data_IF_084310735140
#
_entry.id   IF_084310735140
#
_cell.length_a   1.000
_cell.length_b   1.000
_cell.length_c   1.000
_cell.angle_alpha   90.00
_cell.angle_beta   90.00
_cell.angle_gamma   90.00
#
_symmetry.space_group_name_H-M   'P 1'
#
loop_
_entity.id
_entity.type
_entity.pdbx_description
1 polymer ?
#
# COMPACT_ATOMS: atom_id res chain seq x y z
N UNK A 1 12.64 32.83 3.07
CA UNK A 1 11.19 32.98 2.65
C UNK A 1 11.64 32.27 0.57
N UNK A 2 12.65 32.58 0.64
CA UNK A 2 13.33 32.27 -1.16
C UNK A 2 13.16 30.37 -1.22
N UNK A 3 13.57 29.65 -0.36
CA UNK A 3 14.27 28.34 0.08
C UNK A 3 13.13 27.62 0.32
N UNK A 4 11.80 27.85 1.04
CA UNK A 4 10.63 27.23 1.49
C UNK A 4 9.67 27.85 0.22
N UNK A 5 10.02 28.75 -0.77
CA UNK A 5 9.01 29.09 -1.82
C UNK A 5 9.65 27.89 -2.66
N UNK A 6 10.97 27.67 -3.07
CA UNK A 6 11.32 26.22 -3.93
C UNK A 6 11.13 25.60 -3.81
N UNK A 7 11.36 25.15 -2.19
CA UNK A 7 10.64 23.46 -1.51
C UNK A 7 9.15 22.92 -2.32
N UNK A 8 8.43 24.18 -1.97
CA UNK A 8 6.76 23.95 -1.97
C UNK A 8 6.42 24.03 -3.62
N UNK A 9 6.98 24.81 -4.31
CA UNK A 9 6.61 24.17 -5.94
C UNK A 9 6.85 22.78 -6.27
N UNK A 10 8.12 21.74 -5.87
CA UNK A 10 8.54 20.78 -6.07
C UNK A 10 6.94 19.43 -5.57
N UNK A 11 7.09 20.04 -4.26
CA UNK A 11 5.95 19.20 -3.44
C UNK A 11 4.28 19.60 -4.16
N UNK A 12 4.13 20.71 -4.53
CA UNK A 12 2.58 20.87 -5.70
C UNK A 12 2.94 19.61 -6.21
N UNK A 13 4.15 19.79 -7.45
CA UNK A 13 4.67 19.29 -8.82
C UNK A 13 4.39 17.56 -8.52
N UNK A 14 5.06 17.37 -7.63
CA UNK A 14 4.56 15.91 -7.06
C UNK A 14 3.17 15.72 -6.88
N UNK A 15 2.02 16.49 -6.34
CA UNK A 15 0.75 16.51 -5.77
C UNK A 15 0.16 16.61 -7.36
N UNK A 16 0.42 17.48 -8.00
CA UNK A 16 -0.46 17.27 -9.59
C UNK A 16 0.16 16.31 -10.55
N UNK A 17 1.62 15.63 -10.48
CA UNK A 17 1.68 14.18 -11.11
C UNK A 17 1.01 13.36 -10.26
N UNK A 18 0.52 13.23 -9.58
CA UNK A 18 0.10 11.92 -8.73
C UNK A 18 -2.06 12.40 -9.32
N UNK A 19 -2.38 13.50 -9.19
CA UNK A 19 -3.97 13.89 -9.86
C UNK A 19 -3.40 13.79 -10.75
N UNK A 20 -2.83 13.99 -12.24
CA UNK A 20 -2.68 13.68 -13.48
C UNK A 20 -2.85 11.95 -13.42
N UNK A 21 -2.36 11.33 -12.61
CA UNK A 21 -2.42 9.79 -13.08
C UNK A 21 -3.49 8.99 -12.57
N UNK A 22 -4.56 9.68 -11.58
CA UNK A 22 -5.98 9.43 -11.30
C UNK A 22 -6.84 9.91 -12.31
N UNK A 23 -6.55 11.04 -13.26
CA UNK A 23 -7.04 11.00 -14.03
C UNK A 23 -6.78 10.99 -15.40
N UNK A 24 -6.11 10.12 -15.82
CA UNK A 24 -5.09 9.40 -16.60
C UNK A 24 -4.91 10.70 -17.75
N UNK A 25 -4.37 11.50 -17.45
CA UNK A 25 -3.95 12.66 -18.03
C UNK A 25 -2.05 12.10 -18.36
N UNK A 26 -2.16 11.65 -19.15
CA UNK A 26 -0.47 10.51 -18.90
C UNK A 26 -0.09 11.42 -19.76
N UNK A 27 0.11 12.37 -20.25
CA UNK A 27 0.86 13.88 -20.45
C UNK A 27 1.28 14.40 -20.04
N UNK A 28 0.46 15.02 -18.99
CA UNK A 28 0.89 16.05 -17.89
C UNK A 28 1.64 14.95 -16.90
N UNK A 29 1.36 13.84 -16.41
CA UNK A 29 1.83 13.31 -15.53
C UNK A 29 2.99 13.11 -16.11
N UNK A 30 3.74 12.22 -17.25
CA UNK A 30 5.44 12.44 -17.85
C UNK A 30 5.69 13.77 -17.65
N UNK A 31 5.38 15.01 -18.17
CA UNK A 31 6.00 16.02 -17.76
C UNK A 31 6.23 16.69 -16.54
N UNK A 32 5.46 16.58 -15.92
CA UNK A 32 5.91 16.43 -13.90
C UNK A 32 7.07 15.48 -13.83
N UNK A 33 6.64 14.03 -14.32
CA UNK A 33 7.78 13.22 -13.70
C UNK A 33 9.14 13.67 -14.41
N UNK A 34 9.10 14.15 -15.39
CA UNK A 34 10.68 14.45 -16.56
C UNK A 34 10.99 16.08 -15.49
N UNK A 35 10.30 17.04 -15.05
CA UNK A 35 10.90 18.11 -14.20
C UNK A 35 11.45 17.50 -13.27
N UNK A 36 10.93 16.57 -12.29
CA UNK A 36 11.10 16.27 -11.01
C UNK A 36 12.59 15.24 -11.38
N UNK A 37 12.42 14.41 -11.84
CA UNK A 37 13.75 13.71 -12.52
C UNK A 37 15.29 14.46 -13.10
N UNK A 38 14.72 15.36 -13.89
CA UNK A 38 15.81 16.46 -14.03
C UNK A 38 17.07 17.61 -12.89
N UNK A 39 15.64 17.30 -11.99
CA UNK A 39 15.84 18.43 -10.52
C UNK A 39 16.35 17.60 -9.67
N UNK A 40 16.00 16.17 -9.65
CA UNK A 40 16.37 15.27 -8.45
C UNK A 40 16.70 13.66 -8.90
N UNK A 41 18.03 13.73 -9.68
CA UNK A 41 18.28 12.70 -10.59
C UNK A 41 18.71 11.24 -9.73
N UNK A 42 18.66 11.55 -8.35
CA UNK A 42 19.24 10.17 -7.07
C UNK A 42 17.91 10.26 -6.31
N UNK A 43 17.06 10.65 -6.20
CA UNK A 43 16.16 11.03 -5.62
C UNK A 43 15.57 9.10 -5.48
N UNK A 44 15.54 8.66 -4.37
CA UNK A 44 14.37 7.67 -4.27
C UNK A 44 13.18 7.42 -4.26
N UNK A 45 12.51 9.07 -3.22
CA UNK A 45 11.08 9.52 -4.11
C UNK A 45 10.94 9.30 -5.18
N UNK A 46 12.14 10.27 -6.21
CA UNK A 46 11.56 10.19 -7.68
C UNK A 46 11.83 8.73 -8.40
N UNK A 47 12.51 7.99 -7.93
CA UNK A 47 12.56 6.79 -9.07
C UNK A 47 11.40 6.19 -8.71
N UNK A 48 10.72 6.31 -6.92
CA UNK A 48 9.53 5.56 -6.93
C UNK A 48 8.05 6.12 -7.78
N UNK A 49 8.66 7.66 -7.77
CA UNK A 49 6.98 7.89 -8.53
C UNK A 49 7.30 7.81 -10.05
N UNK A 50 8.89 7.02 -10.40
CA UNK A 50 8.82 6.78 -11.87
C UNK A 50 8.42 5.08 -11.78
N UNK A 51 8.41 4.28 -10.87
CA UNK A 51 7.70 3.20 -10.42
C UNK A 51 6.28 3.35 -10.56
N UNK A 52 6.06 4.44 -10.01
CA UNK A 52 4.55 4.64 -9.63
C UNK A 52 3.86 4.87 -11.43
N UNK A 53 3.90 5.59 -12.30
CA UNK A 53 3.91 6.00 -13.30
C UNK A 53 3.76 5.03 -14.28
N UNK A 54 4.63 3.89 -14.37
CA UNK A 54 5.11 2.56 -14.71
C UNK A 54 3.75 1.55 -14.56
N UNK A 55 2.84 1.56 -13.58
CA UNK A 55 2.36 0.84 -12.49
C UNK A 55 1.16 1.34 -13.58
N UNK A 56 0.53 2.56 -13.58
CA UNK A 56 -0.43 2.98 -14.07
C UNK A 56 -0.78 2.90 -15.59
N UNK A 57 0.79 2.89 -16.54
CA UNK A 57 0.53 2.02 -17.30
C UNK A 57 0.80 0.59 -17.98
N UNK A 58 0.27 -0.32 -16.38
CA UNK A 58 0.19 -1.51 -16.41
C UNK A 58 1.71 -2.64 -17.01
N UNK A 59 2.49 -1.89 -16.91
CA UNK A 59 4.40 -2.26 -17.23
C UNK A 59 4.39 -2.75 -15.67
N UNK A 60 4.16 -3.30 -14.99
CA UNK A 60 4.07 -4.16 -13.83
C UNK A 60 5.98 -5.03 -13.63
N UNK A 61 6.48 -5.55 -14.24
CA UNK A 61 7.86 -5.72 -14.21
C UNK A 61 8.67 -4.95 -14.76
N UNK A 62 8.60 -3.49 -15.22
CA UNK A 62 9.54 -2.43 -15.66
C UNK A 62 9.59 -1.61 -13.97
N UNK A 63 8.16 -1.64 -13.80
CA UNK A 63 8.11 -1.26 -12.04
C UNK A 63 8.50 -2.04 -11.03
N UNK A 64 8.88 -2.94 -11.20
CA UNK A 64 9.03 -4.10 -10.22
C UNK A 64 10.37 -4.02 -10.07
N UNK A 65 10.85 -4.03 -11.46
CA UNK A 65 12.67 -3.87 -11.26
C UNK A 65 13.08 -2.29 -10.89
N UNK A 66 12.07 -1.51 -10.61
CA UNK A 66 12.56 -0.17 -10.36
C UNK A 66 12.25 0.01 -8.70
N UNK A 67 11.32 -1.15 -8.21
CA UNK A 67 11.33 -0.85 -6.48
C UNK A 67 12.04 -1.60 -6.09
N UNK A 68 12.66 -2.96 -6.86
CA UNK A 68 13.87 -3.47 -6.58
C UNK A 68 14.92 -3.23 -6.88
N UNK A 69 15.52 -2.17 -7.13
CA UNK A 69 16.47 -0.92 -7.68
C UNK A 69 16.70 -0.93 -6.08
N UNK A 70 15.65 0.39 -5.72
CA UNK A 70 15.03 0.77 -4.44
C UNK A 70 15.77 0.21 -3.04
N UNK A 71 14.81 -1.05 -3.01
CA UNK A 71 15.68 -2.28 -2.19
C UNK A 71 16.93 -2.37 -2.19
N UNK A 72 17.40 -2.52 -2.96
CA UNK A 72 18.67 -2.95 -3.01
C UNK A 72 19.57 -1.73 -2.86
N UNK A 73 19.45 -0.62 -3.23
CA UNK A 73 20.10 0.33 -2.44
C UNK A 73 19.73 0.96 -1.40
N UNK A 74 18.37 0.80 -0.90
CA UNK A 74 18.16 1.04 0.78
C UNK A 74 16.81 -0.28 0.93
N UNK A 75 17.00 -1.16 1.54
CA UNK A 75 16.42 -2.01 2.55
C UNK A 75 15.72 -1.67 3.42
N UNK A 76 15.85 -0.43 3.75
CA UNK A 76 14.69 -0.05 4.59
C UNK A 76 13.67 1.12 4.15
N UNK A 77 13.50 0.83 2.87
CA UNK A 77 12.71 1.78 2.02
C UNK A 77 11.20 1.11 2.00
N UNK A 78 10.26 1.68 3.29
CA UNK A 78 9.01 0.56 3.72
C UNK A 78 8.14 1.14 2.14
N UNK A 79 8.42 2.38 1.72
CA UNK A 79 7.33 3.07 0.53
C UNK A 79 7.69 1.87 -0.56
N UNK A 80 8.89 1.72 -1.26
CA UNK A 80 9.44 0.74 -2.02
C UNK A 80 8.55 -0.55 -2.08
N UNK A 81 8.74 -1.19 -0.81
CA UNK A 81 7.82 -2.35 -0.01
C UNK A 81 6.28 -2.31 -0.27
N UNK A 82 5.87 -1.40 -0.04
CA UNK A 82 4.48 -1.48 0.24
C UNK A 82 4.13 -1.25 -1.76
N UNK A 83 4.56 -0.54 -2.61
CA UNK A 83 4.62 -0.24 -3.87
C UNK A 83 4.86 -1.84 -4.56
N UNK A 84 5.33 -2.80 -4.01
CA UNK A 84 5.67 -4.30 -4.32
C UNK A 84 4.77 -5.56 -4.36
N UNK A 85 3.81 -4.86 -2.84
CA UNK A 85 2.52 -5.18 -2.46
C UNK A 85 1.47 -4.98 -3.29
N UNK A 86 1.43 -3.71 -3.32
CA UNK A 86 0.42 -2.80 -4.12
C UNK A 86 0.30 -3.47 -6.08
N UNK A 87 1.30 -3.76 -6.46
CA UNK A 87 1.44 -4.63 -7.70
C UNK A 87 1.12 -6.06 -7.86
N UNK A 88 1.29 -6.63 -6.81
CA UNK A 88 0.57 -8.22 -6.22
C UNK A 88 -0.84 -8.00 -6.77
N UNK A 89 -1.44 -6.87 -5.51
CA UNK A 89 -2.88 -6.79 -5.60
C UNK A 89 -3.28 -6.37 -6.95
N UNK A 90 -2.84 -5.47 -7.69
CA UNK A 90 -3.40 -5.15 -8.86
C UNK A 90 -3.49 -6.13 -10.12
N UNK A 91 -2.08 -7.36 -9.82
CA UNK A 91 -2.19 -7.94 -10.50
C UNK A 91 -3.42 -9.32 -10.17
N UNK A 92 -4.06 -8.95 -9.07
CA UNK A 92 -5.17 -10.14 -8.54
C UNK A 92 -4.07 -11.29 -8.01
N UNK A 93 -2.96 -11.07 -7.47
CA UNK A 93 -2.04 -12.10 -6.81
C UNK A 93 -2.25 -11.73 -5.40
N UNK A 94 -3.31 -12.56 -5.11
CA UNK A 94 -3.51 -12.04 -3.51
C UNK A 94 -3.06 -12.54 -2.65
N UNK A 95 -2.77 -14.11 -2.97
CA UNK A 95 -2.56 -15.34 -1.76
C UNK A 95 -0.68 -14.50 -1.69
N UNK A 96 -0.09 -14.33 -2.34
CA UNK A 96 1.29 -13.40 -2.92
C UNK A 96 1.11 -12.18 -2.06
N UNK A 97 0.43 -11.58 -2.33
CA UNK A 97 0.14 -9.80 -1.70
C UNK A 97 0.03 -9.91 -0.30
N UNK A 98 -0.71 -11.10 0.56
CA UNK A 98 -1.00 -11.89 1.78
C UNK A 98 0.42 -11.99 2.47
N UNK A 99 1.17 -12.87 1.92
CA UNK A 99 2.49 -13.81 1.94
C UNK A 99 3.78 -12.46 2.59
N UNK A 100 3.62 -11.71 1.37
CA UNK A 100 4.59 -10.47 1.10
C UNK A 100 4.39 -9.61 2.76
N UNK A 101 2.95 -8.97 2.53
CA UNK A 101 2.44 -8.16 3.74
C UNK A 101 2.54 -8.83 5.36
N UNK A 102 2.57 -9.82 5.34
CA UNK A 102 2.66 -10.72 6.50
C UNK A 102 4.30 -10.27 7.01
N UNK A 103 5.19 -10.67 6.01
CA UNK A 103 6.61 -10.42 6.33
C UNK A 103 7.02 -9.04 6.49
N UNK A 104 6.19 -8.56 5.88
CA UNK A 104 6.54 -6.79 5.91
C UNK A 104 6.15 -6.33 7.61
N UNK A 105 4.89 -7.16 8.00
CA UNK A 105 4.54 -6.70 9.02
C UNK A 105 5.24 -7.38 10.35
N UNK A 106 5.88 -8.62 9.92
CA UNK A 106 6.83 -9.15 10.91
C UNK A 106 7.89 -8.06 11.00
N UNK A 107 8.31 -7.55 10.44
CA UNK A 107 9.71 -6.29 10.62
C UNK A 107 9.26 -4.75 10.93
N UNK A 108 8.29 -4.55 10.57
CA UNK A 108 7.39 -2.87 10.45
C UNK A 108 5.62 -3.13 11.44
N UNK A 109 5.62 -3.77 12.71
CA UNK A 109 4.43 -4.42 13.20
C UNK A 109 3.37 -2.86 13.98
N UNK A 110 4.21 -2.03 13.83
CA UNK A 110 3.78 -0.71 14.21
C UNK A 110 2.63 -0.12 12.71
N UNK A 111 2.84 -0.39 11.05
CA UNK A 111 2.31 0.08 10.40
C UNK A 111 0.76 -0.49 10.66
N UNK A 112 -0.25 0.43 11.25
CA UNK A 112 -1.40 -0.01 11.10
C UNK A 112 -2.57 0.25 9.69
N UNK A 113 -1.66 0.99 8.88
CA UNK A 113 -2.51 0.54 7.40
C UNK A 113 -1.99 -0.73 7.11
N UNK A 114 -1.05 -0.71 7.05
CA UNK A 114 -0.73 -2.61 6.83
C UNK A 114 -1.44 -3.41 7.22
N UNK A 115 -1.31 -3.79 8.68
CA UNK A 115 -2.75 -4.17 9.44
C UNK A 115 -3.81 -4.55 9.06
N UNK A 116 -4.17 -2.75 8.47
CA UNK A 116 -5.81 -2.73 7.85
C UNK A 116 -5.55 -3.58 6.35
N UNK A 117 -4.70 -3.28 5.72
CA UNK A 117 -4.94 -3.62 4.57
C UNK A 117 -4.64 -5.44 3.95
N UNK A 118 -3.74 -6.07 4.79
CA UNK A 118 -3.85 -7.28 5.37
C UNK A 118 -5.52 -7.98 5.70
N UNK A 119 -6.22 -7.28 6.84
CA UNK A 119 -7.53 -7.88 6.77
C UNK A 119 -8.54 -7.63 6.09
N UNK A 120 -8.03 -6.49 4.98
CA UNK A 120 -8.93 -6.58 4.20
C UNK A 120 -8.81 -7.54 2.79
N UNK A 121 -7.40 -8.05 2.75
CA UNK A 121 -6.93 -9.55 2.08
C UNK A 121 -7.60 -10.62 2.75
N UNK A 122 -7.60 -10.59 3.65
CA UNK A 122 -8.38 -12.03 4.39
C UNK A 122 -9.87 -12.18 4.14
N UNK A 123 -10.14 -10.86 4.27
CA UNK A 123 -11.58 -11.05 4.37
C UNK A 123 -12.00 -11.29 2.62
N UNK A 124 -11.42 -10.95 1.70
CA UNK A 124 -11.78 -11.05 0.36
C UNK A 124 -11.42 -12.23 -0.17
N UNK A 125 -10.59 -13.42 0.79
CA UNK A 125 -10.50 -14.61 0.39
C UNK A 125 -11.35 -15.55 1.19
N UNK A 126 -12.29 -14.81 2.12
CA UNK A 126 -13.20 -15.50 3.17
C UNK A 126 -12.66 -16.01 4.46
N UNK A 127 -11.28 -15.81 4.74
CA UNK A 127 -10.52 -15.86 5.89
C UNK A 127 -10.95 -15.54 7.04
N UNK A 128 -12.09 -15.59 7.87
CA UNK A 128 -12.15 -14.26 8.72
C UNK A 128 -11.66 -14.21 9.80
N UNK A 129 -11.12 -15.50 10.24
CA UNK A 129 -10.29 -15.86 11.52
C UNK A 129 -9.35 -15.27 11.23
N UNK A 130 -8.43 -14.96 10.41
CA UNK A 130 -6.87 -14.44 10.11
C UNK A 130 -7.37 -12.49 10.02
N UNK A 131 -8.40 -12.18 9.47
CA UNK A 131 -9.32 -11.00 9.60
C UNK A 131 -9.40 -10.10 11.21
N UNK A 132 -10.23 -11.22 11.58
CA UNK A 132 -10.39 -10.87 13.15
C UNK A 132 -9.08 -11.08 13.82
N UNK A 133 -8.26 -11.89 13.62
CA UNK A 133 -6.69 -11.58 14.12
C UNK A 133 -5.79 -10.09 14.23
N UNK A 134 -6.29 -9.83 12.65
CA UNK A 134 -5.95 -8.34 12.68
C UNK A 134 -6.17 -7.12 13.21
N UNK A 135 -7.33 -7.82 13.24
CA UNK A 135 -8.13 -6.39 13.87
C UNK A 135 -8.00 -6.31 15.36
N UNK A 136 -8.06 -7.29 15.98
CA UNK A 136 -7.18 -7.59 17.48
C UNK A 136 -6.17 -6.79 17.93
N UNK A 137 -5.08 -6.77 16.80
CA UNK A 137 -3.40 -6.25 16.91
C UNK A 137 -3.70 -4.74 16.65
N UNK A 138 -4.87 -4.52 15.85
CA UNK A 138 -4.96 -3.11 15.75
C UNK A 138 -6.24 -2.20 17.14
N UNK A 139 -6.65 -3.15 17.47
CA UNK A 139 -7.09 -2.91 19.06
C UNK A 139 -6.41 -2.73 20.24
N UNK A 140 -5.41 -3.42 20.13
CA UNK A 140 -4.60 -3.79 21.39
C UNK A 140 -3.73 -2.54 21.27
N UNK A 141 -3.14 -2.18 20.13
CA UNK A 141 -2.62 -0.78 19.80
C UNK A 141 -3.40 0.24 20.01
N UNK A 142 -4.42 0.39 19.82
CA UNK A 142 -5.20 1.76 19.64
C UNK A 142 -6.73 1.31 20.63
N UNK A 143 -7.15 0.69 21.69
CA UNK A 143 -8.00 0.38 22.31
C UNK A 143 -9.18 1.72 22.43
N UNK A 144 -9.05 2.58 22.36
CA UNK A 144 -10.29 4.15 22.50
C UNK A 144 -10.28 4.47 20.60
N UNK A 145 -9.81 3.75 19.87
CA UNK A 145 -10.24 3.97 18.37
C UNK A 145 -11.72 3.13 18.08
N UNK A 146 -12.60 3.73 18.68
CA UNK A 146 -14.28 3.18 18.31
C UNK A 146 -13.89 2.74 16.70
N UNK A 147 -13.48 3.03 15.35
CA UNK A 147 -13.76 2.53 14.26
C UNK A 147 -13.10 1.68 14.28
N UNK A 148 -12.07 0.98 15.04
CA UNK A 148 -11.29 -0.23 15.19
C UNK A 148 -12.44 -0.79 15.85
N UNK A 149 -12.86 -0.93 16.75
CA UNK A 149 -14.09 -1.75 17.51
C UNK A 149 -15.00 -2.31 16.92
N UNK A 150 -15.51 -0.59 16.05
CA UNK A 150 -16.77 -1.33 14.64
C UNK A 150 -16.23 -2.20 14.17
N UNK A 151 -15.39 -2.56 13.29
CA UNK A 151 -14.83 -3.14 12.32
C UNK A 151 -14.25 -4.38 13.25
N UNK A 152 -13.91 -4.74 14.16
CA UNK A 152 -13.30 -5.95 14.85
C UNK A 152 -15.34 -6.71 14.96
N UNK A 153 -15.92 -6.06 15.37
CA UNK A 153 -17.35 -6.55 15.79
C UNK A 153 -17.85 -6.93 14.35
N UNK A 154 -17.61 -6.28 13.47
CA UNK A 154 -18.48 -6.62 12.25
C UNK A 154 -17.74 -7.85 11.71
N UNK A 155 -16.61 -8.26 11.63
CA UNK A 155 -15.50 -9.46 11.17
C UNK A 155 -15.79 -10.59 11.94
N UNK A 156 -15.84 -10.02 13.58
CA UNK A 156 -15.99 -11.20 14.41
C UNK A 156 -17.46 -11.80 14.31
N UNK A 157 -18.71 -10.90 13.93
CA UNK A 157 -20.23 -11.66 14.12
C UNK A 157 -20.16 -12.15 12.43
N UNK A 158 -19.69 -12.01 11.69
CA UNK A 158 -19.54 -12.56 10.16
C UNK A 158 -18.34 -13.94 10.39
N UNK A 159 -17.81 -14.22 11.08
CA UNK A 159 -16.66 -15.30 11.83
C UNK A 159 -17.54 -16.09 12.09
N UNK A 160 -18.25 -15.58 13.57
CA UNK A 160 -18.76 -16.73 14.25
C UNK A 160 -20.50 -17.20 13.28
N UNK A 161 -21.05 -16.14 12.73
CA UNK A 161 -22.35 -16.78 11.67
C UNK A 161 -21.31 -18.17 10.66
N UNK A 162 -20.42 -17.30 10.23
CA UNK A 162 -20.23 -19.00 9.05
C UNK A 162 -19.62 -20.22 9.95
N UNK A 163 -19.38 -19.75 11.03
CA UNK A 163 -18.53 -21.37 11.74
C UNK A 163 -19.75 -22.30 12.14
N UNK A 164 -20.93 -21.17 12.83
CA UNK A 164 -21.63 -21.69 13.42
C UNK A 164 -22.67 -22.58 11.89
N UNK A 165 -22.78 -21.47 11.01
CA UNK A 165 -23.58 -22.35 9.81
C UNK A 165 -22.71 -23.63 8.57
N UNK A 166 -21.67 -24.18 8.75
CA UNK A 166 -20.66 -24.95 8.63
C UNK A 166 -21.16 -26.21 9.39
N UNK A 167 -21.31 -25.71 10.84
CA UNK A 167 -22.04 -26.81 11.51
C UNK A 167 -23.40 -27.65 11.52
N UNK A 168 -24.14 -26.47 10.82
CA UNK A 168 -25.61 -27.30 10.58
C UNK A 168 -25.58 -28.01 9.06
N UNK A 169 -24.18 -27.79 8.32
CA UNK A 169 -24.17 -28.55 7.13
C UNK A 169 -23.47 -30.20 6.95
N UNK A 170 -22.71 -29.96 8.20
CA UNK A 170 -22.36 -31.40 8.50
C UNK A 170 -23.35 -32.66 9.98
#
# INVERSE_FOLDING_TARGET
MIVSRLLMEWIILEQVFIAALDVSDEDLALECLNHLRTQFKKSSRVNRLSGLYLEKKQRFEDAHAVYTQLLNEDPTNILARKRMIAILKAQRKITEAIDNLRQYLNTFMSDFEAWNELADLYLMEGDYKHAAFCMEEMLLSNPHNHLYCQRYAEVSTVSVVVEQSVRYID
#
